data_IF_429102722576
#
_entry.id   IF_429102722576
#
_cell.length_a   1.000
_cell.length_b   1.000
_cell.length_c   1.000
_cell.angle_alpha   90.00
_cell.angle_beta   90.00
_cell.angle_gamma   90.00
#
_symmetry.space_group_name_H-M   'P 1'
#
loop_
_entity.id
_entity.type
_entity.pdbx_description
1 polymer ?
#
# COMPACT_ATOMS: atom_id res chain seq x y z
N UNK A 1 6.86 2.46 0.75
CA UNK A 1 6.51 3.40 -0.29
C UNK A 1 5.59 2.56 -1.52
N UNK A 2 4.20 2.32 -2.35
CA UNK A 2 4.24 1.54 -3.46
C UNK A 2 4.53 2.67 -4.61
N UNK A 3 5.12 1.81 -5.87
CA UNK A 3 5.40 2.25 -6.52
C UNK A 3 4.35 3.45 -7.51
N UNK A 4 3.16 3.27 -7.74
CA UNK A 4 1.98 3.86 -7.46
C UNK A 4 1.80 5.35 -7.22
N UNK A 5 2.27 4.85 -5.83
CA UNK A 5 2.18 6.02 -4.82
C UNK A 5 2.85 7.59 -5.15
N UNK A 6 4.70 7.17 -5.60
CA UNK A 6 5.34 7.98 -6.07
C UNK A 6 4.62 8.89 -7.43
N UNK A 7 4.17 8.12 -8.23
CA UNK A 7 3.22 8.57 -9.67
C UNK A 7 2.09 10.03 -9.40
N UNK A 8 1.47 9.71 -8.23
CA UNK A 8 0.70 10.23 -7.84
C UNK A 8 1.50 11.67 -7.56
N UNK A 9 2.46 12.67 -6.63
CA UNK A 9 3.09 13.60 -6.84
C UNK A 9 3.86 14.13 -8.26
N UNK A 10 4.07 13.28 -8.85
CA UNK A 10 4.64 13.51 -10.18
C UNK A 10 4.00 13.31 -11.84
N UNK A 11 3.15 14.09 -12.52
CA UNK A 11 2.12 13.51 -13.17
C UNK A 11 2.66 13.94 -14.66
N UNK A 12 3.76 14.74 -14.47
CA UNK A 12 4.42 15.37 -15.74
C UNK A 12 5.68 14.36 -16.39
N UNK A 13 6.22 13.58 -15.15
CA UNK A 13 6.87 12.53 -15.54
C UNK A 13 6.60 11.55 -15.76
N UNK A 14 5.54 11.20 -15.48
CA UNK A 14 4.46 10.31 -15.85
C UNK A 14 4.17 10.50 -17.95
N UNK A 15 3.74 11.83 -18.21
CA UNK A 15 2.94 11.99 -19.22
C UNK A 15 4.62 11.68 -20.10
N UNK A 16 5.68 12.03 -19.44
CA UNK A 16 7.38 12.11 -20.73
C UNK A 16 7.67 10.62 -20.21
N UNK A 17 7.50 9.87 -19.70
CA UNK A 17 8.28 8.56 -20.15
C UNK A 17 7.62 7.86 -21.23
N UNK A 18 6.28 8.28 -21.18
CA UNK A 18 5.59 7.58 -21.71
C UNK A 18 4.80 6.07 -21.17
N UNK A 19 3.87 5.91 -21.34
CA UNK A 19 2.84 4.44 -20.67
C UNK A 19 3.29 3.02 -20.73
N UNK A 20 4.34 2.68 -21.19
CA UNK A 20 4.95 1.93 -21.09
C UNK A 20 5.16 1.42 -19.77
N UNK A 21 4.06 0.43 -19.28
CA UNK A 21 3.73 -0.15 -18.23
C UNK A 21 2.15 0.00 -18.35
N UNK A 22 1.43 -1.87 -17.81
CA UNK A 22 -0.21 -1.19 -17.88
C UNK A 22 -0.11 -0.63 -16.75
N UNK A 23 -0.20 0.89 -16.26
CA UNK A 23 -0.89 1.70 -14.93
C UNK A 23 -2.00 1.54 -15.43
N UNK A 24 -3.14 1.33 -15.15
CA UNK A 24 -4.53 1.37 -14.79
C UNK A 24 -4.58 3.28 -14.89
N UNK A 25 -4.43 3.87 -16.16
CA UNK A 25 -4.73 5.33 -16.28
C UNK A 25 -5.90 5.81 -15.80
N UNK A 26 -7.48 5.07 -15.64
CA UNK A 26 -8.54 5.08 -15.08
C UNK A 26 -8.05 5.45 -13.47
N UNK A 27 -7.18 4.79 -12.40
CA UNK A 27 -6.93 4.45 -11.21
C UNK A 27 -5.83 5.76 -11.07
N UNK A 28 -4.93 6.22 -12.12
CA UNK A 28 -4.38 7.53 -11.66
C UNK A 28 -5.25 8.71 -11.68
N UNK A 29 -6.11 8.66 -13.04
CA UNK A 29 -7.12 9.56 -13.46
C UNK A 29 -8.20 9.77 -11.92
N UNK A 30 -9.19 8.91 -11.31
CA UNK A 30 -9.88 8.78 -10.39
C UNK A 30 -8.93 9.81 -9.15
N UNK A 31 -7.55 8.93 -8.76
CA UNK A 31 -7.08 9.45 -7.85
C UNK A 31 -6.46 10.92 -7.75
N UNK A 32 -6.27 11.82 -8.98
CA UNK A 32 -6.15 13.15 -9.72
C UNK A 32 -7.19 13.50 -9.09
N UNK A 33 -8.81 13.43 -8.79
CA UNK A 33 -9.99 14.11 -9.08
C UNK A 33 -10.09 13.73 -7.31
N UNK A 34 -9.51 12.94 -6.67
CA UNK A 34 -9.90 12.85 -5.19
C UNK A 34 -8.77 13.64 -4.82
N UNK A 35 -7.62 14.21 -5.07
CA UNK A 35 -6.79 14.94 -4.66
C UNK A 35 -7.45 16.47 -5.01
N UNK A 36 -8.36 16.80 -5.36
CA UNK A 36 -8.59 17.84 -5.87
C UNK A 36 -10.38 18.66 -5.44
N UNK A 37 -10.98 17.43 -4.74
CA UNK A 37 -11.90 17.65 -3.89
C UNK A 37 -11.59 18.30 -2.69
N UNK A 38 -12.08 19.55 -2.25
CA UNK A 38 -11.95 20.59 -1.35
C UNK A 38 -12.09 19.72 0.45
N UNK A 39 -12.88 19.30 0.35
CA UNK A 39 -13.70 18.08 1.14
C UNK A 39 -13.05 16.99 1.33
N UNK A 40 -11.72 16.80 0.91
CA UNK A 40 -10.76 15.07 0.93
C UNK A 40 -9.99 15.21 1.77
N UNK A 41 -9.10 14.39 2.31
CA UNK A 41 -8.06 14.45 2.85
C UNK A 41 -7.39 13.13 2.43
N UNK A 42 -6.21 12.95 1.74
CA UNK A 42 -5.38 11.88 1.18
C UNK A 42 -4.05 11.61 1.92
N UNK A 43 -4.52 10.60 2.13
CA UNK A 43 -2.95 9.65 3.04
C UNK A 43 -2.26 8.61 2.43
N UNK A 44 -0.92 8.90 2.21
CA UNK A 44 -0.60 8.08 1.04
C UNK A 44 0.04 6.62 2.18
N UNK A 45 -0.97 5.43 1.84
CA UNK A 45 -0.43 4.25 2.55
C UNK A 45 -0.26 4.61 4.45
N UNK A 46 -0.37 5.69 4.99
CA UNK A 46 -0.22 6.31 6.28
C UNK A 46 -0.92 6.01 7.53
N UNK A 47 -1.99 5.31 6.89
CA UNK A 47 -3.27 4.92 8.08
C UNK A 47 -3.02 4.19 9.12
N UNK A 48 -2.14 3.09 8.65
CA UNK A 48 -1.62 2.43 10.30
C UNK A 48 0.24 2.50 10.46
N UNK A 49 0.87 3.53 10.33
CA UNK A 49 2.23 3.27 10.11
C UNK A 49 2.59 3.87 11.55
N UNK A 50 2.21 3.83 12.44
CA UNK A 50 2.39 3.52 13.67
C UNK A 50 3.68 2.66 14.70
N UNK A 51 4.54 2.83 15.82
CA UNK A 51 5.67 2.16 16.20
C UNK A 51 4.58 0.71 16.85
N UNK A 52 3.24 1.47 17.23
CA UNK A 52 2.65 0.30 17.91
C UNK A 52 2.39 -0.83 17.00
N UNK A 53 1.78 -0.52 15.87
CA UNK A 53 1.55 -1.53 14.33
C UNK A 53 2.75 -2.23 13.97
N UNK A 54 3.74 -1.44 13.75
CA UNK A 54 4.97 -2.20 13.47
C UNK A 54 5.18 -3.33 14.48
N UNK A 55 5.40 -3.37 15.97
CA UNK A 55 5.44 -4.06 17.01
C UNK A 55 4.70 -4.84 16.90
N UNK A 56 3.54 -5.00 16.67
CA UNK A 56 2.43 -5.73 16.55
C UNK A 56 2.84 -7.22 15.47
N UNK A 57 3.30 -6.79 14.71
CA UNK A 57 3.36 -7.06 12.80
C UNK A 57 4.67 -7.94 13.70
N UNK A 58 5.64 -7.37 14.04
CA UNK A 58 6.78 -8.33 14.81
C UNK A 58 6.74 -9.51 15.49
N UNK A 59 6.12 -8.74 16.79
CA UNK A 59 5.57 -9.82 17.40
C UNK A 59 4.38 -11.40 16.91
N UNK A 60 3.69 -10.56 15.99
CA UNK A 60 2.64 -11.79 15.65
C UNK A 60 3.05 -12.53 14.53
N UNK A 61 4.39 -12.32 13.94
CA UNK A 61 5.50 -13.27 12.76
C UNK A 61 6.05 -14.38 13.58
N UNK A 62 6.76 -13.83 14.59
CA UNK A 62 7.69 -14.69 15.78
C UNK A 62 6.43 -15.54 15.87
N UNK A 63 5.77 -15.37 16.50
CA UNK A 63 4.70 -16.61 17.62
C UNK A 63 3.98 -17.21 15.43
N UNK A 64 3.38 -16.95 14.93
CA UNK A 64 3.36 -17.33 13.42
C UNK A 64 4.73 -18.91 13.24
N UNK A 65 5.45 -18.28 12.91
CA UNK A 65 7.10 -19.14 13.04
C UNK A 65 7.23 -19.90 13.64
N UNK A 66 7.18 -19.62 14.89
CA UNK A 66 6.98 -20.58 15.93
C UNK A 66 5.81 -21.75 16.02
N UNK A 67 4.69 -21.31 15.77
CA UNK A 67 3.56 -21.87 15.81
C UNK A 67 3.21 -23.31 14.55
N UNK A 68 3.57 -22.80 13.30
CA UNK A 68 3.86 -23.56 12.34
C UNK A 68 5.56 -24.45 12.65
N UNK A 69 6.29 -24.08 13.03
CA UNK A 69 7.13 -24.77 13.25
C UNK A 69 7.29 -25.82 14.30
N UNK A 70 5.59 -25.74 15.11
CA UNK A 70 5.28 -26.57 16.05
C UNK A 70 4.08 -27.22 15.36
N UNK A 71 3.88 -27.52 13.83
CA UNK A 71 2.98 -27.87 13.37
C UNK A 71 1.27 -27.72 13.73
N UNK A 72 1.72 -26.54 14.27
CA UNK A 72 -0.04 -25.78 14.71
C UNK A 72 0.41 -24.16 13.58
N UNK A 73 0.12 -24.10 12.44
CA UNK A 73 0.13 -23.09 12.10
C UNK A 73 -0.86 -21.93 12.09
N UNK A 74 -1.01 -20.84 12.55
CA UNK A 74 -1.87 -19.85 12.58
C UNK A 74 -2.17 -18.85 11.86
N UNK A 75 -3.04 -17.64 11.54
CA UNK A 75 -3.30 -16.91 10.74
C UNK A 75 -2.84 -17.03 9.00
N UNK A 76 -3.47 -18.61 8.74
CA UNK A 76 -3.52 -19.35 7.72
C UNK A 76 -5.07 -18.24 6.59
N UNK A 77 -4.33 -18.41 5.70
CA UNK A 77 -5.40 -17.56 4.54
C UNK A 77 -5.59 -18.94 3.80
N UNK A 78 -6.56 -19.25 3.67
CA UNK A 78 -7.24 -19.68 2.27
C UNK A 78 -7.64 -18.95 0.84
N UNK A 79 -7.79 -20.08 0.05
CA UNK A 79 -8.38 -19.38 -1.41
C UNK A 79 -9.81 -19.48 -1.60
#
# INVERSE_FOLDING_TARGET
>A
MLPDETLVGDEARLFAEGTEGQHDLRALVASQVLLRFPNVLVTPHNAYNTNEAVRRIIDTTISDIESSAAGQPGNVVLD
#
